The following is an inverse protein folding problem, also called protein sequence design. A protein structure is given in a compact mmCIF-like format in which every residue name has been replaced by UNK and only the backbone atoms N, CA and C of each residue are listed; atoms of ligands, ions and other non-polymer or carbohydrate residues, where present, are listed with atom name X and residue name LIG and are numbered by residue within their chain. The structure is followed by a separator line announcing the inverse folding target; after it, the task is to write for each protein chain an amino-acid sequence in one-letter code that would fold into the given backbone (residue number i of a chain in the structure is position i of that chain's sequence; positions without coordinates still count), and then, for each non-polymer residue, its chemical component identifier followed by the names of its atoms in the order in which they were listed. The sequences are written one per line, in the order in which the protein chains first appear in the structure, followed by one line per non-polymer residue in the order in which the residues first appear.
data_IF_304364995642
#
_entry.id   IF_304364995642
#
_cell.length_a   1.000
_cell.length_b   1.000
_cell.length_c   1.000
_cell.angle_alpha   90.00
_cell.angle_beta   90.00
_cell.angle_gamma   90.00
#
_symmetry.space_group_name_H-M   'P 1'
#
loop_
_entity.id
_entity.type
_entity.pdbx_description
1 polymer ?
#
# COMPACT_ATOMS: atom_id res chain seq x y z
N UNK A 1 13.20 15.34 8.70
CA UNK A 1 14.01 14.68 7.85
C UNK A 1 12.42 14.52 6.79
N UNK A 2 12.89 14.99 5.44
CA UNK A 2 12.02 14.66 4.24
C UNK A 2 11.59 13.12 4.18
N UNK A 3 10.60 12.39 3.94
CA UNK A 3 11.07 11.13 3.35
C UNK A 3 10.87 11.04 2.33
N UNK A 4 11.95 9.60 1.67
CA UNK A 4 12.10 9.82 0.06
C UNK A 4 10.62 9.42 -0.66
N UNK A 5 10.06 9.96 -2.05
CA UNK A 5 9.39 9.98 -2.60
C UNK A 5 9.01 8.60 -3.34
N UNK A 6 8.10 8.08 -4.05
CA UNK A 6 7.85 7.21 -4.78
C UNK A 6 6.56 7.46 -5.54
N UNK A 7 6.81 7.05 -7.02
CA UNK A 7 5.55 7.23 -7.87
C UNK A 7 4.80 5.83 -7.59
N UNK A 8 3.42 6.51 -7.80
CA UNK A 8 1.87 5.33 -7.21
C UNK A 8 2.13 3.82 -8.11
N UNK A 9 3.09 3.78 -8.65
CA UNK A 9 2.91 2.51 -9.67
C UNK A 9 4.34 1.78 -8.62
N UNK A 10 5.52 2.57 -8.50
CA UNK A 10 6.17 2.24 -7.50
C UNK A 10 5.82 1.76 -6.14
N UNK A 11 5.27 1.95 -6.05
CA UNK A 11 4.66 2.06 -4.27
C UNK A 11 3.86 0.83 -4.43
N UNK A 12 2.03 0.91 -5.83
CA UNK A 12 2.18 -0.40 -5.52
C UNK A 12 2.99 -1.53 -5.89
N UNK A 13 3.88 -1.75 -6.64
CA UNK A 13 5.20 -2.55 -6.82
C UNK A 13 5.56 -2.83 -4.92
N UNK A 14 6.20 -2.14 -4.38
CA UNK A 14 6.19 -2.44 -3.02
C UNK A 14 5.27 -3.30 -2.41
N UNK A 15 3.78 -3.05 -2.44
CA UNK A 15 2.80 -3.54 -1.36
C UNK A 15 2.90 -4.76 -1.97
N UNK A 16 3.06 -4.85 -3.38
CA UNK A 16 2.42 -5.99 -3.70
C UNK A 16 3.84 -6.94 -3.21
N UNK A 17 5.32 -6.72 -2.75
CA UNK A 17 6.48 -7.57 -3.07
C UNK A 17 6.01 -7.96 -1.94
N UNK A 18 5.85 -6.73 -0.48
CA UNK A 18 5.62 -7.23 0.83
C UNK A 18 4.33 -8.16 0.96
N UNK A 19 3.39 -8.32 0.02
CA UNK A 19 2.47 -9.40 0.71
C UNK A 19 2.90 -10.46 0.04
N UNK A 20 3.56 -10.65 -1.02
CA UNK A 20 4.17 -11.96 -1.54
C UNK A 20 5.12 -12.56 -0.81
N UNK A 21 5.30 -11.87 0.26
CA UNK A 21 6.92 -12.24 0.72
C UNK A 21 6.06 -13.38 2.26
N UNK A 22 4.64 -12.84 2.37
CA UNK A 22 3.72 -13.61 3.26
C UNK A 22 3.77 -14.88 2.25
N UNK A 23 4.12 -16.12 2.86
CA UNK A 23 3.44 -17.45 2.13
C UNK A 23 1.92 -17.86 2.41
N UNK A 24 1.23 -17.29 3.21
CA UNK A 24 -0.12 -17.57 2.96
C UNK A 24 -1.00 -16.63 1.79
N UNK A 25 -0.23 -15.59 1.51
CA UNK A 25 -0.94 -14.53 0.56
C UNK A 25 -0.20 -14.61 -0.59
N UNK A 26 1.07 -15.69 -1.32
CA UNK A 26 2.22 -15.35 -2.11
C UNK A 26 0.77 -15.85 -2.95
N UNK A 27 1.38 -15.59 -4.47
CA UNK A 27 0.00 -16.04 -5.51
C UNK A 27 -2.01 -15.79 -5.46
N UNK A 28 -2.08 -14.84 -4.60
CA UNK A 28 -3.52 -14.36 -4.35
C UNK A 28 -3.50 -13.00 -5.04
N UNK A 29 -4.35 -12.61 -5.80
CA UNK A 29 -5.17 -11.25 -6.18
C UNK A 29 -5.46 -10.71 -4.63
N UNK A 30 -5.06 -9.58 -3.97
CA UNK A 30 -5.32 -8.56 -3.47
C UNK A 30 -5.83 -7.31 -4.02
N UNK A 31 -6.70 -6.24 -2.81
CA UNK A 31 -6.85 -5.36 -3.56
C UNK A 31 -5.48 -4.10 -3.78
N UNK A 32 -4.37 -4.17 -3.45
CA UNK A 32 -3.13 -3.88 -4.00
C UNK A 32 -3.00 -4.21 -5.62
N UNK A 33 -3.43 -5.83 -5.44
CA UNK A 33 -3.59 -6.06 -7.43
C UNK A 33 -4.45 -5.18 -8.14
N UNK A 34 -5.38 -4.99 -7.58
CA UNK A 34 -7.07 -4.88 -8.01
C UNK A 34 -7.19 -3.03 -8.59
N UNK A 35 -6.76 -2.28 -7.56
CA UNK A 35 -7.19 -1.29 -6.67
C UNK A 35 -5.88 0.17 -7.25
N UNK A 36 -5.35 -0.86 -6.97
CA UNK A 36 -3.58 0.17 -6.91
C UNK A 36 -3.75 1.25 -6.06
N UNK A 37 -2.44 2.12 -6.16
CA UNK A 37 -2.06 3.00 -5.02
C UNK A 37 -2.83 4.48 -5.43
N UNK A 38 -3.45 4.96 -4.66
CA UNK A 38 -4.31 6.42 -5.00
C UNK A 38 -3.64 7.83 -4.40
N UNK A 39 -3.51 8.66 -4.27
CA UNK A 39 -3.50 9.62 -3.59
C UNK A 39 -4.54 10.07 -2.67
N UNK A 40 -4.25 10.72 -1.81
CA UNK A 40 -4.86 11.11 -0.78
C UNK A 40 -4.41 12.33 -0.51
N UNK A 41 -5.10 13.47 0.40
CA UNK A 41 -4.96 14.51 1.53
C UNK A 41 -4.04 14.29 2.34
N UNK A 42 -2.69 14.39 2.50
CA UNK A 42 -2.41 14.95 3.52
C UNK A 42 -3.13 15.62 4.90
N UNK A 43 -2.80 14.36 5.99
CA UNK A 43 -3.34 15.57 6.86
C UNK A 43 -2.22 15.53 8.50
N UNK A 44 -2.26 16.74 8.52
CA UNK A 44 -0.80 16.97 9.72
C UNK A 44 0.04 15.64 10.28
N UNK A 45 1.05 15.81 8.91
CA UNK A 45 2.41 15.06 8.30
C UNK A 45 1.99 13.72 8.40
N UNK A 46 0.54 12.97 8.27
CA UNK A 46 0.45 11.90 7.91
C UNK A 46 0.29 11.46 6.29
N UNK A 47 -0.26 10.04 6.09
CA UNK A 47 0.49 9.94 4.21
C UNK A 47 -0.30 10.60 3.18
N UNK A 48 0.20 10.88 2.47
CA UNK A 48 -0.99 11.14 1.39
C UNK A 48 -0.83 10.23 -0.11
N UNK A 49 -0.72 9.01 0.58
CA UNK A 49 -1.33 8.09 -0.16
C UNK A 49 -1.76 6.75 0.23
N UNK A 50 -2.70 5.78 -0.60
CA UNK A 50 -3.24 5.05 0.21
C UNK A 50 -3.55 3.59 -0.94
N UNK A 51 -3.65 2.33 -0.18
CA UNK A 51 -4.30 1.47 -1.27
C UNK A 51 -5.93 1.51 -1.76
N UNK A 52 -6.00 1.38 -2.83
CA UNK A 52 -7.58 1.53 -3.06
C UNK A 52 -8.07 0.28 -2.47
N UNK A 53 -9.58 0.36 -1.83
CA UNK A 53 -10.15 -0.78 -1.38
C UNK A 53 -11.42 -1.21 -2.02
N UNK A 54 -11.49 -2.37 -3.13
CA UNK A 54 -11.65 -2.96 -4.14
C UNK A 54 -12.81 -4.11 -3.55
N UNK A 55 -12.52 -4.65 -2.30
CA UNK A 55 -13.33 -6.22 -1.95
C UNK A 55 -13.31 -6.10 -0.39
N UNK A 56 -14.19 -5.86 0.30
CA UNK A 56 -14.45 -6.71 1.60
C UNK A 56 -14.49 -7.65 2.08
N UNK A 57 -14.18 -8.70 1.48
CA UNK A 57 -13.70 -9.54 1.48
C UNK A 57 -12.29 -10.69 2.06
N UNK A 58 -11.46 -9.69 2.00
CA UNK A 58 -10.03 -9.95 2.08
C UNK A 58 -10.05 -10.30 3.55
N UNK A 59 -9.72 -11.55 3.67
CA UNK A 59 -9.16 -12.70 4.60
C UNK A 59 -7.88 -12.03 5.08
N UNK A 60 -6.93 -11.32 4.98
CA UNK A 60 -5.88 -11.23 5.26
C UNK A 60 -5.63 -9.61 5.50
N UNK A 61 -7.01 -8.59 5.50
CA UNK A 61 -7.17 -7.49 5.50
C UNK A 61 -6.42 -6.80 6.58
N UNK A 62 -5.79 -7.63 7.66
CA UNK A 62 -5.55 -7.35 8.89
C UNK A 62 -3.54 -7.27 8.51
N UNK A 63 -3.16 -7.98 7.93
CA UNK A 63 -1.57 -8.26 7.39
C UNK A 63 -1.44 -7.15 6.20
N UNK A 64 -2.65 -6.99 4.95
CA UNK A 64 -2.20 -5.94 4.59
C UNK A 64 -2.11 -4.55 4.44
N UNK A 65 -3.10 -4.38 5.46
CA UNK A 65 -3.55 -3.11 6.13
C UNK A 65 -1.78 -2.59 6.94
N UNK A 66 -1.11 -3.58 7.82
CA UNK A 66 0.21 -3.47 8.30
C UNK A 66 0.91 -3.02 7.22
N UNK A 67 1.07 -3.71 6.38
CA UNK A 67 2.24 -3.32 5.30
C UNK A 67 2.17 -2.21 4.68
N UNK A 68 0.78 -2.01 4.38
CA UNK A 68 0.01 -0.48 3.80
C UNK A 68 0.70 0.99 4.87
N UNK A 69 0.44 0.69 5.99
CA UNK A 69 0.88 1.58 7.05
C UNK A 69 2.48 1.73 7.10
N UNK A 70 3.36 0.48 6.95
CA UNK A 70 4.44 0.75 7.41
C UNK A 70 5.04 1.24 6.15
N UNK A 71 4.83 1.12 4.96
CA UNK A 71 5.27 1.71 3.70
C UNK A 71 4.68 2.93 3.41
N UNK A 72 3.70 3.59 4.23
CA UNK A 72 3.35 5.02 4.34
C UNK A 72 4.11 5.91 5.20
N UNK A 73 5.03 5.19 6.26
CA UNK A 73 5.40 5.75 7.75
C UNK A 73 7.05 6.06 6.27
N UNK A 74 7.36 4.94 5.49
CA UNK A 74 8.78 5.03 4.62
C UNK A 74 8.81 5.75 3.24
N UNK A 75 7.59 6.11 3.02
CA UNK A 75 7.50 7.03 1.80
C UNK A 75 6.59 7.77 1.47
N UNK A 76 6.39 9.25 0.40
CA UNK A 76 4.88 9.52 0.24
C UNK A 76 5.20 9.46 -0.91
N UNK A 77 3.95 9.58 -1.68
CA UNK A 77 3.91 9.42 -3.04
C UNK A 77 4.16 11.00 -3.94
N UNK A 78 4.92 10.19 -4.75
CA UNK A 78 5.48 11.58 -6.06
C UNK A 78 4.63 11.87 -7.02
N UNK A 79 3.61 12.29 -7.47
CA UNK A 79 3.29 12.24 -8.43
C UNK A 79 3.00 13.55 -8.97
#
# INVERSE_FOLDING_TARGET
MAKPTRTAKELQQLVIDRIEAIPELRGQITDAHRGGVIGIEAEEGGPNWTVRVVSDRSTHRSDIARIIRQLQMQYDMDD
#
